data_IF_287732857010
#
_entry.id   IF_287732857010
#
_cell.length_a   1.000
_cell.length_b   1.000
_cell.length_c   1.000
_cell.angle_alpha   90.00
_cell.angle_beta   90.00
_cell.angle_gamma   90.00
#
_symmetry.space_group_name_H-M   'P 1'
#
loop_
_entity.id
_entity.type
_entity.pdbx_description
1 polymer ?
#
# COMPACT_ATOMS: atom_id res chain seq x y z
N UNK A 1 3.36 9.56 11.43
CA UNK A 1 2.47 8.97 10.72
C UNK A 1 3.14 7.09 10.46
N UNK A 2 4.46 7.31 10.31
CA UNK A 2 5.31 6.07 10.52
C UNK A 2 5.24 5.07 11.75
N UNK A 3 5.09 5.98 12.37
CA UNK A 3 4.90 5.10 13.63
C UNK A 3 3.42 4.58 14.35
N UNK A 4 2.82 5.24 13.66
CA UNK A 4 1.06 4.81 13.67
C UNK A 4 0.61 3.45 12.89
N UNK A 5 1.27 3.83 11.47
CA UNK A 5 1.82 2.26 11.22
C UNK A 5 2.41 1.00 11.39
N UNK A 6 3.41 1.38 12.03
CA UNK A 6 4.27 0.24 12.70
C UNK A 6 2.96 -0.44 13.49
N UNK A 7 2.74 0.62 14.42
CA UNK A 7 1.60 0.07 15.75
C UNK A 7 0.25 -0.59 14.75
N UNK A 8 -0.11 -0.22 13.78
CA UNK A 8 -1.67 -0.98 13.45
C UNK A 8 -1.23 -2.42 13.05
N UNK A 9 0.13 -2.73 12.91
CA UNK A 9 0.85 -3.99 12.34
C UNK A 9 0.80 -4.97 13.23
N UNK A 10 0.47 -6.06 12.70
CA UNK A 10 1.22 -7.32 13.24
C UNK A 10 0.66 -7.51 14.65
N UNK A 11 1.78 -8.01 15.96
CA UNK A 11 1.24 -7.94 17.26
C UNK A 11 2.92 -7.81 17.67
N UNK A 12 2.76 -7.48 18.89
CA UNK A 12 4.15 -6.91 19.83
C UNK A 12 5.12 -7.98 19.83
N UNK A 13 5.29 -9.09 19.76
CA UNK A 13 6.65 -10.15 19.54
C UNK A 13 6.65 -9.77 17.89
N UNK A 14 5.65 -9.80 17.45
CA UNK A 14 6.36 -9.99 15.83
C UNK A 14 7.17 -8.49 15.60
N UNK A 15 6.35 -7.39 16.23
CA UNK A 15 7.42 -5.89 15.97
C UNK A 15 8.63 -5.92 17.08
N UNK A 16 8.30 -6.79 17.42
CA UNK A 16 9.89 -6.79 18.39
C UNK A 16 11.30 -7.52 17.57
N UNK A 17 10.73 -8.27 16.65
CA UNK A 17 11.71 -8.92 16.01
C UNK A 17 11.95 -8.40 14.28
N UNK A 18 10.60 -7.60 13.89
CA UNK A 18 10.52 -7.45 12.38
C UNK A 18 11.63 -6.04 12.13
N UNK A 19 12.52 -6.07 11.28
CA UNK A 19 13.20 -4.82 10.90
C UNK A 19 12.87 -4.47 9.25
N UNK A 20 13.47 -3.26 8.95
CA UNK A 20 12.57 -2.05 8.16
C UNK A 20 12.90 -2.74 6.80
N UNK A 21 13.83 -3.57 6.46
CA UNK A 21 13.67 -3.82 5.51
C UNK A 21 13.14 -5.63 4.97
N UNK A 22 13.15 -6.28 6.06
CA UNK A 22 12.31 -7.32 6.16
C UNK A 22 11.03 -6.93 5.97
N UNK A 23 10.53 -5.75 6.39
CA UNK A 23 9.09 -5.45 6.49
C UNK A 23 9.18 -4.83 5.45
N UNK A 24 9.70 -4.61 4.67
CA UNK A 24 9.93 -3.78 3.15
C UNK A 24 9.55 -4.72 2.08
N UNK A 25 10.10 -5.93 2.58
CA UNK A 25 10.46 -7.14 1.35
C UNK A 25 9.35 -8.36 2.21
N UNK A 26 8.46 -8.41 3.12
CA UNK A 26 7.10 -9.36 3.07
C UNK A 26 7.03 -9.87 1.74
N UNK A 27 6.21 -10.91 1.61
CA UNK A 27 5.28 -11.28 0.50
C UNK A 27 4.01 -11.04 1.00
N UNK A 28 2.99 -11.29 -0.10
CA UNK A 28 1.92 -10.88 -0.46
C UNK A 28 0.97 -12.33 0.84
N UNK A 29 0.22 -11.92 1.08
CA UNK A 29 -0.99 -13.10 2.16
C UNK A 29 -2.11 -13.74 1.16
N UNK A 30 -2.21 -13.44 -0.31
CA UNK A 30 -2.64 -14.25 -0.90
C UNK A 30 -2.90 -16.26 -0.26
N UNK A 31 -4.18 -16.16 0.01
CA UNK A 31 -4.11 -18.39 0.55
C UNK A 31 -3.42 -18.83 -0.51
N UNK A 32 -3.79 -18.85 -1.85
CA UNK A 32 -3.55 -19.83 -3.08
C UNK A 32 -1.95 -19.47 -3.31
N UNK A 33 -1.44 -18.11 -2.48
CA UNK A 33 0.24 -18.34 -2.68
C UNK A 33 0.87 -19.45 -1.63
N UNK A 34 0.46 -19.12 -0.54
CA UNK A 34 0.77 -20.36 0.36
C UNK A 34 0.41 -21.60 0.53
N UNK A 35 -0.68 -21.58 -0.42
CA UNK A 35 -1.21 -23.42 -0.29
C UNK A 35 -0.42 -23.80 -1.96
N UNK A 36 0.74 -24.57 -1.59
CA UNK A 36 1.71 -25.20 -3.10
C UNK A 36 0.92 -26.14 -4.02
N UNK A 37 -0.55 -26.73 -3.32
CA UNK A 37 -1.37 -27.51 -4.27
C UNK A 37 -2.30 -26.35 -5.42
N UNK A 38 -2.33 -25.08 -5.14
CA UNK A 38 -2.93 -24.29 -5.83
C UNK A 38 -2.16 -23.54 -6.78
N UNK A 39 -3.02 -23.47 -8.19
CA UNK A 39 -2.20 -22.60 -9.43
C UNK A 39 -1.46 -21.28 -8.95
N UNK A 40 -0.89 -20.89 -8.66
CA UNK A 40 0.14 -19.47 -8.64
C UNK A 40 0.63 -19.07 -9.28
N UNK A 41 1.11 -18.18 -10.45
CA UNK A 41 2.49 -17.34 -11.12
C UNK A 41 2.97 -17.09 -10.43
N UNK A 42 2.33 -16.15 -9.21
CA UNK A 42 3.75 -15.35 -8.26
C UNK A 42 4.50 -16.52 -7.86
N UNK A 43 4.07 -17.63 -7.21
CA UNK A 43 5.12 -18.72 -7.22
C UNK A 43 5.63 -19.43 -8.02
N UNK A 44 4.67 -19.68 -9.46
CA UNK A 44 5.55 -20.29 -10.04
C UNK A 44 5.00 -19.94 -11.65
N UNK A 45 5.41 -19.21 -11.93
CA UNK A 45 5.54 -18.47 -13.70
C UNK A 45 4.34 -19.64 -14.33
N UNK A 46 3.27 -19.34 -15.37
CA UNK A 46 2.42 -20.01 -16.76
C UNK A 46 1.63 -20.98 -15.52
N UNK A 47 1.76 -21.43 -13.99
CA UNK A 47 0.62 -22.03 -13.23
C UNK A 47 -0.96 -21.40 -13.34
N UNK A 48 -1.31 -20.32 -14.08
CA UNK A 48 -2.05 -19.52 -13.88
C UNK A 48 -2.55 -19.25 -12.25
N UNK A 49 -3.54 -18.13 -11.99
CA UNK A 49 -3.92 -17.27 -10.93
C UNK A 49 -5.06 -17.73 -10.13
N UNK A 50 -4.97 -18.54 -9.51
CA UNK A 50 -6.37 -19.48 -8.62
C UNK A 50 -7.11 -18.49 -8.21
N UNK A 51 -6.59 -17.26 -7.69
CA UNK A 51 -7.42 -16.11 -7.03
C UNK A 51 -8.54 -15.57 -7.99
N UNK A 52 -8.32 -15.93 -9.25
CA UNK A 52 -9.13 -14.75 -9.89
C UNK A 52 -10.43 -16.01 -10.52
N UNK A 53 -11.17 -16.08 -10.39
CA UNK A 53 -12.78 -17.02 -10.36
C UNK A 53 -12.52 -17.72 -9.00
N UNK A 54 -11.88 -17.42 -7.58
CA UNK A 54 -11.91 -17.99 -6.83
C UNK A 54 -12.14 -16.90 -5.61
N UNK A 55 -11.60 -17.20 -4.55
CA UNK A 55 -11.85 -16.18 -3.49
C UNK A 55 -11.24 -15.03 -3.46
N UNK A 56 -11.64 -13.89 -3.82
CA UNK A 56 -10.91 -12.66 -4.05
C UNK A 56 -10.62 -11.66 -3.16
N UNK A 57 -11.98 -11.77 -1.75
CA UNK A 57 -12.35 -10.90 -1.01
C UNK A 57 -11.16 -9.82 -0.50
N UNK A 58 -9.80 -10.40 -0.04
CA UNK A 58 -8.86 -10.21 0.21
C UNK A 58 -8.08 -8.98 -0.73
N UNK A 59 -7.90 -9.10 -1.62
CA UNK A 59 -6.94 -9.42 -2.78
C UNK A 59 -7.33 -7.84 -3.45
N UNK A 60 -6.58 -7.49 -4.88
CA UNK A 60 -6.02 -5.95 -5.41
C UNK A 60 -7.51 -5.62 -6.17
N UNK A 61 -7.66 -4.70 -6.34
CA UNK A 61 -8.66 -3.78 -6.84
C UNK A 61 -7.83 -2.68 -7.84
N UNK A 62 -6.80 -2.73 -7.90
CA UNK A 62 -5.78 -1.19 -8.98
C UNK A 62 -4.84 -2.08 -9.41
N UNK A 63 -4.05 -1.74 -9.91
CA UNK A 63 -2.73 -2.26 -10.39
C UNK A 63 -2.36 -3.40 -10.57
N UNK A 64 -3.72 -4.34 -10.54
CA UNK A 64 -3.37 -5.88 -10.68
C UNK A 64 -3.46 -6.14 -12.09
N UNK A 65 -3.39 -7.27 -12.54
CA UNK A 65 -3.33 -8.09 -13.92
C UNK A 65 -4.08 -9.50 -14.25
N UNK A 66 -3.89 -9.54 -15.21
CA UNK A 66 -4.52 -10.95 -15.48
C UNK A 66 -3.84 -12.15 -14.99
N UNK A 67 -2.78 -11.94 -14.95
CA UNK A 67 -1.73 -12.50 -14.31
C UNK A 67 -1.50 -12.79 -12.80
N UNK A 68 -1.94 -11.84 -12.25
CA UNK A 68 -2.26 -12.12 -10.63
C UNK A 68 -2.86 -10.50 -9.64
N UNK A 69 -3.52 -10.80 -8.56
CA UNK A 69 -4.63 -9.74 -8.24
C UNK A 69 -3.78 -9.85 -7.39
N UNK A 70 -2.46 -10.21 -6.29
CA UNK A 70 -2.22 -10.07 -4.61
C UNK A 70 -1.95 -8.56 -4.78
N UNK A 71 -1.94 -8.40 -3.03
CA UNK A 71 -1.60 -7.00 -2.47
C UNK A 71 -0.47 -6.95 -1.97
N UNK A 72 0.53 -5.98 -1.92
CA UNK A 72 1.23 -5.83 -0.86
C UNK A 72 0.54 -5.78 0.21
N UNK A 73 1.32 -6.57 1.57
CA UNK A 73 0.31 -6.14 2.91
C UNK A 73 1.17 -5.27 4.08
N UNK A 74 2.24 -4.73 3.53
CA UNK A 74 2.79 -3.79 4.69
C UNK A 74 2.40 -2.68 5.02
N UNK A 75 1.83 -2.64 6.36
CA UNK A 75 1.10 -1.00 6.65
C UNK A 75 2.26 0.02 6.29
N UNK A 76 3.71 -0.53 7.23
CA UNK A 76 4.91 0.77 7.20
C UNK A 76 5.21 1.44 5.89
N UNK A 77 4.91 0.43 4.54
CA UNK A 77 5.25 0.72 3.28
C UNK A 77 4.67 1.94 2.84
N UNK A 78 3.10 1.64 3.14
CA UNK A 78 2.43 2.85 2.76
C UNK A 78 2.11 4.45 3.44
N UNK A 79 2.85 4.06 4.40
CA UNK A 79 3.46 5.41 5.44
C UNK A 79 4.85 6.22 4.77
N UNK A 80 5.74 5.37 4.00
CA UNK A 80 6.85 5.42 3.87
C UNK A 80 6.60 5.96 2.58
N UNK A 81 5.78 5.76 1.80
CA UNK A 81 5.27 6.20 0.34
C UNK A 81 4.61 7.54 0.11
N UNK A 82 3.70 8.05 1.54
CA UNK A 82 3.51 9.22 1.66
C UNK A 82 4.51 10.19 1.95
N UNK A 83 5.73 10.03 2.54
CA UNK A 83 6.82 10.62 3.20
C UNK A 83 7.65 10.42 2.26
N UNK A 84 7.58 10.24 1.27
CA UNK A 84 8.63 9.68 0.22
C UNK A 84 10.18 9.47 0.32
N UNK A 85 9.93 8.21 1.14
CA UNK A 85 10.98 7.35 1.14
C UNK A 85 12.28 7.26 0.62
N UNK A 86 13.24 6.73 0.54
CA UNK A 86 14.34 6.31 -0.30
C UNK A 86 15.21 5.06 0.21
N UNK A 87 14.90 4.39 -0.33
CA UNK A 87 15.56 2.47 0.10
C UNK A 87 17.16 2.90 -0.33
N UNK A 88 18.24 2.49 0.45
CA UNK A 88 19.45 2.72 0.26
C UNK A 88 20.09 1.36 -0.02
N UNK A 89 20.39 0.57 -0.65
CA UNK A 89 21.21 -0.24 -0.88
C UNK A 89 22.68 -0.58 -1.32
N UNK A 90 23.01 -2.00 -1.26
CA UNK A 90 24.67 -2.33 -1.61
C UNK A 90 24.68 -3.49 -2.64
N UNK A 91 25.58 -3.47 -3.78
CA UNK A 91 25.22 -4.45 -4.23
C UNK A 91 26.63 -5.79 -3.89
N UNK A 92 26.47 -7.05 -4.39
CA UNK A 92 27.99 -7.49 -4.10
C UNK A 92 29.08 -7.25 -4.26
N UNK A 93 29.22 -6.46 -5.44
CA UNK A 93 30.57 -5.53 -5.69
C UNK A 93 30.57 -4.12 -4.91
N UNK A 94 29.92 -3.98 -3.86
CA UNK A 94 30.17 -3.02 -2.88
C UNK A 94 29.66 -1.51 -3.97
N UNK A 95 28.77 -1.63 -5.27
CA UNK A 95 27.78 -0.23 -5.49
C UNK A 95 26.64 -0.45 -4.76
N UNK A 96 26.56 0.92 -4.75
CA UNK A 96 25.32 1.76 -4.16
C UNK A 96 24.33 2.29 -4.66
N UNK A 97 23.25 2.30 -4.63
CA UNK A 97 22.01 2.73 -5.11
C UNK A 97 20.71 3.49 -4.28
N UNK A 98 20.41 4.47 -4.14
CA UNK A 98 18.86 5.02 -3.66
C UNK A 98 17.84 5.06 -4.71
N UNK A 99 16.90 4.17 -4.34
CA UNK A 99 15.69 3.70 -4.93
C UNK A 99 14.46 5.00 -4.47
N UNK A 100 14.06 5.65 -5.05
CA UNK A 100 13.12 5.97 -4.37
C UNK A 100 11.51 5.24 -4.24
N UNK A 101 10.80 4.85 -2.89
CA UNK A 101 10.25 3.98 -2.90
C UNK A 101 9.19 3.70 -3.90
N UNK A 102 8.45 4.70 -4.30
CA UNK A 102 7.86 4.81 -5.52
C UNK A 102 7.86 3.67 -6.72
N UNK A 103 9.05 3.69 -6.81
CA UNK A 103 10.15 3.00 -7.90
C UNK A 103 10.48 1.66 -6.77
N UNK A 104 10.48 1.55 -5.87
CA UNK A 104 11.03 -0.15 -5.33
C UNK A 104 9.90 -0.95 -5.49
N UNK A 105 8.91 -0.43 -5.73
CA UNK A 105 7.97 -2.17 -5.47
C UNK A 105 7.16 -1.80 -7.26
N UNK A 106 7.05 -2.99 -7.59
CA UNK A 106 6.61 -3.48 -9.08
C UNK A 106 5.09 -3.70 -9.03
N UNK A 107 4.50 -3.00 -10.36
CA UNK A 107 3.48 -3.94 -11.00
C UNK A 107 3.22 -4.76 -11.30
N UNK A 108 2.20 -5.90 -11.31
CA UNK A 108 2.56 -7.24 -11.11
C UNK A 108 2.71 -7.91 -12.89
N UNK A 109 2.01 -6.82 -13.72
CA UNK A 109 2.55 -7.26 -15.35
C UNK A 109 2.12 -8.46 -15.48
N UNK A 110 3.11 -9.08 -16.11
CA UNK A 110 3.58 -10.49 -16.86
C UNK A 110 4.50 -11.36 -15.94
N UNK A 111 5.01 -10.41 -14.83
CA UNK A 111 6.31 -11.02 -13.99
C UNK A 111 5.43 -11.19 -12.49
N UNK A 112 4.72 -11.22 -12.10
CA UNK A 112 4.22 -11.61 -10.64
C UNK A 112 5.00 -12.16 -9.51
N UNK A 113 5.97 -12.98 -10.09
CA UNK A 113 7.38 -13.50 -9.39
C UNK A 113 8.06 -12.73 -8.80
N UNK A 114 8.01 -11.23 -9.32
CA UNK A 114 9.34 -9.83 -9.03
C UNK A 114 8.21 -9.03 -8.03
N UNK A 115 8.53 -8.99 -6.93
CA UNK A 115 7.70 -7.87 -6.07
C UNK A 115 8.32 -6.49 -5.85
N UNK A 116 9.94 -6.75 -6.33
CA UNK A 116 10.54 -5.52 -6.21
C UNK A 116 11.63 -5.26 -7.21
N UNK A 117 12.17 -3.99 -7.38
CA UNK A 117 13.58 -3.77 -8.45
C UNK A 117 14.63 -3.81 -7.75
N UNK A 118 14.88 -4.87 -6.78
CA UNK A 118 15.80 -5.13 -6.01
C UNK A 118 16.98 -6.43 -7.44
N UNK A 119 18.23 -6.00 -7.51
CA UNK A 119 19.06 -7.02 -8.05
C UNK A 119 19.31 -8.12 -7.39
N UNK A 120 19.66 -9.55 -8.16
CA UNK A 120 19.88 -10.56 -7.16
C UNK A 120 21.13 -10.28 -6.16
N UNK A 121 20.57 -10.76 -5.02
CA UNK A 121 22.07 -10.44 -4.29
C UNK A 121 21.99 -8.77 -3.46
N UNK A 122 21.42 -7.47 -4.16
CA UNK A 122 21.38 -6.85 -3.32
C UNK A 122 20.78 -6.66 -2.07
N UNK A 123 21.65 -6.00 -1.18
CA UNK A 123 21.25 -5.80 0.32
C UNK A 123 20.57 -4.43 0.49
N UNK A 124 19.71 -3.93 1.17
CA UNK A 124 18.77 -2.71 1.90
C UNK A 124 19.75 -2.55 2.92
N UNK A 125 20.03 -1.17 3.01
CA UNK A 125 21.36 -0.98 4.12
C UNK A 125 20.59 0.26 4.94
N UNK A 126 19.91 0.94 4.22
CA UNK A 126 18.69 1.87 5.34
C UNK A 126 17.42 2.08 4.60
N UNK A 127 16.55 2.98 5.42
CA UNK A 127 15.75 3.92 4.83
C UNK A 127 15.95 4.86 5.08
N UNK A 128 16.21 6.14 4.05
CA UNK A 128 16.32 7.47 4.44
C UNK A 128 15.08 8.42 4.00
N UNK A 129 14.42 9.39 5.11
CA UNK A 129 12.93 9.78 5.12
C UNK A 129 13.26 11.61 4.84
N UNK A 130 13.18 12.19 4.23
CA UNK A 130 13.43 13.64 3.80
C UNK A 130 12.87 14.61 4.83
N UNK A 131 13.17 15.50 5.06
CA UNK A 131 13.12 16.84 6.09
C UNK A 131 11.32 16.79 6.53
N UNK A 132 11.11 16.67 8.04
CA UNK A 132 9.26 16.61 8.86
C UNK A 132 8.72 17.25 7.52
N UNK A 133 7.48 16.93 7.05
CA UNK A 133 6.55 17.76 6.25
C UNK A 133 5.54 18.65 6.88
N UNK A 134 5.73 18.65 8.56
CA UNK A 134 4.66 18.77 9.07
C UNK A 134 3.40 18.78 8.84
N UNK A 135 2.23 19.32 9.00
CA UNK A 135 1.01 19.38 9.33
C UNK A 135 0.48 18.01 10.34
N UNK A 136 -0.94 18.10 10.24
CA UNK A 136 -1.56 16.72 10.74
C UNK A 136 -1.35 15.45 10.23
N UNK A 137 -1.21 14.08 10.82
CA UNK A 137 -0.85 13.02 10.68
C UNK A 137 -1.85 11.54 10.71
N UNK A 138 -1.70 10.95 10.08
CA UNK A 138 -3.30 9.70 10.08
C UNK A 138 -2.50 8.91 9.68
N UNK A 139 -3.18 7.38 10.11
CA UNK A 139 -2.87 6.03 9.55
C UNK A 139 -3.99 5.81 10.69
N UNK A 140 -4.94 5.81 9.14
CA UNK A 140 -6.53 4.80 9.25
C UNK A 140 -6.65 3.32 8.76
N UNK A 141 -6.96 2.12 9.17
CA UNK A 141 -6.60 1.16 8.98
C UNK A 141 -7.98 -0.15 9.64
N UNK A 142 -8.74 0.10 7.97
CA UNK A 142 -9.90 -0.72 8.15
C UNK A 142 -9.91 -2.02 8.41
N UNK A 143 -10.08 -3.03 9.00
CA UNK A 143 -10.13 -4.46 8.91
C UNK A 143 -11.21 -5.61 9.57
N UNK A 144 -11.26 -6.56 9.52
CA UNK A 144 -12.56 -7.55 10.22
C UNK A 144 -12.61 -7.51 11.69
N UNK A 145 -11.44 -7.58 12.63
CA UNK A 145 -11.15 -7.57 13.47
C UNK A 145 -10.13 -6.34 14.14
N UNK A 146 -10.67 -6.29 15.39
CA UNK A 146 -10.07 -5.14 16.06
C UNK A 146 -8.17 -4.66 16.24
N UNK A 147 -7.72 -6.07 16.09
CA UNK A 147 -5.95 -6.29 16.09
C UNK A 147 -5.59 -7.70 15.28
N UNK A 148 -4.32 -7.87 15.31
CA UNK A 148 -3.87 -9.07 14.39
C UNK A 148 -3.98 -9.36 13.14
N UNK A 149 -4.60 -8.43 12.53
CA UNK A 149 -5.27 -8.22 10.79
C UNK A 149 -4.50 -7.50 9.73
N UNK A 150 -4.28 -8.39 9.26
CA UNK A 150 -3.55 -7.18 7.73
C UNK A 150 -5.44 -6.31 7.01
N UNK A 151 -5.31 -5.05 6.38
CA UNK A 151 -5.25 -4.08 6.54
C UNK A 151 -6.59 -4.88 4.69
N UNK A 152 -7.93 -4.16 5.14
CA UNK A 152 -9.09 -4.72 4.06
C UNK A 152 -8.47 -3.22 3.09
N UNK A 153 -8.51 -2.09 3.48
CA UNK A 153 -7.68 -0.84 3.48
C UNK A 153 -6.99 -0.26 4.35
N UNK A 154 -6.10 0.90 4.15
CA UNK A 154 -5.16 1.36 4.97
C UNK A 154 -5.78 3.02 4.48
N UNK A 155 -5.56 4.23 4.79
CA UNK A 155 -5.43 5.50 4.72
C UNK A 155 -3.98 5.91 5.38
N UNK A 156 -2.93 6.06 4.83
CA UNK A 156 -2.19 7.06 5.32
C UNK A 156 -2.19 8.17 5.03
N UNK A 157 -2.29 9.70 5.64
CA UNK A 157 -2.08 10.85 5.30
C UNK A 157 -1.54 11.92 5.64
N UNK A 158 -0.95 12.77 5.09
CA UNK A 158 -0.45 14.08 5.72
C UNK A 158 -1.52 15.43 5.65
N UNK A 159 -1.98 16.13 6.24
CA UNK A 159 -2.93 17.14 5.98
C UNK A 159 -2.25 18.14 6.82
N UNK A 160 -2.43 19.47 5.56
CA UNK A 160 -2.11 20.54 5.77
C UNK A 160 -2.95 21.54 6.37
N UNK A 161 -2.06 22.75 6.72
CA UNK A 161 -3.65 23.61 7.54
C UNK A 161 -4.42 24.30 6.52
N UNK A 162 -4.15 24.35 5.07
CA UNK A 162 -4.77 24.62 4.04
C UNK A 162 -6.03 24.09 3.51
N UNK A 163 -5.71 22.81 4.07
CA UNK A 163 -7.03 21.59 3.04
C UNK A 163 -6.02 20.42 2.32
N UNK A 164 -4.19 20.77 1.81
CA UNK A 164 -3.90 20.62 0.85
C UNK A 164 -3.18 18.86 1.75
N UNK A 165 -2.36 18.30 0.93
CA UNK A 165 -1.64 17.09 1.81
C UNK A 165 -1.16 16.50 0.60
N UNK A 166 -1.13 15.14 1.43
CA UNK A 166 -0.59 13.74 0.72
C UNK A 166 -1.36 12.85 1.40
N UNK A 167 -1.51 11.83 0.16
CA UNK A 167 -2.45 10.55 0.45
C UNK A 167 -1.82 9.25 -0.31
N UNK A 168 -1.92 8.30 0.77
CA UNK A 168 -1.76 6.45 0.45
C UNK A 168 -2.35 5.86 0.89
N UNK A 169 -3.03 4.87 0.13
CA UNK A 169 -3.84 3.62 0.38
C UNK A 169 -2.78 2.44 0.14
N UNK A 170 -3.32 1.87 1.36
CA UNK A 170 -3.03 0.04 1.57
C UNK A 170 -3.82 -1.38 1.51
N UNK A 171 -3.57 -1.75 1.19
CA UNK A 171 -4.43 -3.10 1.01
C UNK A 171 -5.59 -3.42 0.05
N UNK A 172 -5.11 -3.02 -1.14
CA UNK A 172 -5.77 -2.23 -2.48
C UNK A 172 -5.14 -2.78 -3.87
N UNK A 173 -3.89 -2.88 -3.67
CA UNK A 173 -2.85 -2.19 -5.19
C UNK A 173 -1.57 -4.15 -4.69
N UNK A 174 -0.67 -3.88 -5.77
CA UNK A 174 0.56 -4.85 -5.66
C UNK A 174 1.40 -3.90 -5.14
N UNK A 175 1.44 -2.80 -4.41
CA UNK A 175 2.43 -2.08 -3.78
C UNK A 175 1.67 -0.81 -3.14
N UNK A 176 2.04 -0.26 -2.45
CA UNK A 176 1.15 1.19 -1.88
C UNK A 176 1.31 1.86 -2.50
N UNK A 177 -0.06 2.71 -2.76
CA UNK A 177 -1.07 2.96 -4.19
C UNK A 177 -1.02 4.75 -3.65
N UNK A 178 -0.34 5.21 -4.25
CA UNK A 178 -0.47 6.70 -3.88
C UNK A 178 -0.48 7.72 -5.57
N UNK A 179 -1.63 8.26 -5.85
CA UNK A 179 -1.38 8.88 -7.19
C UNK A 179 -1.22 10.67 -6.67
N UNK A 180 -0.50 11.08 -7.29
CA UNK A 180 -0.26 12.69 -6.93
C UNK A 180 -0.94 13.53 -7.21
N UNK A 181 -1.67 13.61 -8.54
CA UNK A 181 -2.44 14.08 -9.20
C UNK A 181 -3.79 14.35 -8.20
N UNK A 182 -4.37 12.96 -7.66
CA UNK A 182 -5.38 12.91 -6.82
C UNK A 182 -5.24 13.72 -5.72
N UNK A 183 -4.20 14.13 -4.99
CA UNK A 183 -3.59 14.72 -3.79
C UNK A 183 -4.05 16.45 -3.82
N UNK A 184 -4.07 16.93 -5.29
CA UNK A 184 -4.54 18.11 -5.52
C UNK A 184 -6.39 18.40 -5.48
N UNK A 185 -6.83 17.43 -5.20
CA UNK A 185 -8.40 17.07 -4.78
C UNK A 185 -8.77 16.71 -3.31
N UNK A 186 -7.75 16.94 -2.50
CA UNK A 186 -8.07 17.39 -1.40
C UNK A 186 -9.26 18.02 -0.92
N UNK A 187 -8.96 19.30 -1.16
CA UNK A 187 -9.59 20.22 -0.93
C UNK A 187 -11.42 20.15 -1.67
N UNK A 188 -11.33 19.25 -2.20
CA UNK A 188 -12.57 18.64 -2.90
C UNK A 188 -13.43 17.91 -2.28
N UNK A 189 -12.88 16.87 -1.21
CA UNK A 189 -13.00 15.87 -0.41
C UNK A 189 -12.81 14.65 -1.01
N UNK A 190 -13.18 13.60 -0.09
CA UNK A 190 -12.63 12.02 -0.63
C UNK A 190 -13.25 11.66 -1.62
N UNK A 191 -14.26 11.58 -1.80
CA UNK A 191 -14.78 11.07 -2.96
C UNK A 191 -14.17 11.90 -4.39
N UNK A 192 -14.02 12.93 -4.64
CA UNK A 192 -12.93 13.65 -5.90
C UNK A 192 -11.50 12.51 -5.60
N UNK A 193 -10.82 12.60 -4.47
CA UNK A 193 -9.30 12.20 -4.71
C UNK A 193 -9.56 10.85 -4.53
N UNK A 194 -10.53 10.00 -4.04
CA UNK A 194 -10.56 8.22 -4.42
C UNK A 194 -11.07 8.14 -5.87
N UNK A 195 -12.01 9.00 -6.93
CA UNK A 195 -12.14 8.44 -8.09
C UNK A 195 -11.20 9.00 -9.11
N UNK A 196 -10.02 9.88 -8.88
CA UNK A 196 -9.19 10.16 -9.65
C UNK A 196 -7.69 8.67 -9.15
N UNK A 197 -7.93 8.75 -7.88
CA UNK A 197 -6.79 7.68 -7.15
C UNK A 197 -6.83 6.57 -7.91
N UNK A 198 -8.49 5.75 -8.18
CA UNK A 198 -8.81 4.49 -8.28
C UNK A 198 -9.22 4.60 -9.61
N UNK A 199 -8.76 5.62 -9.70
CA UNK A 199 -9.31 5.63 -11.92
C UNK A 199 -8.73 3.79 -12.65
N UNK A 200 -9.10 3.03 -13.19
CA UNK A 200 -9.02 2.70 -13.88
C UNK A 200 -8.80 0.75 -12.88
N UNK A 201 -9.61 1.30 -11.65
CA UNK A 201 -9.54 -0.23 -11.22
C UNK A 201 -10.41 -1.28 -11.63
N UNK A 202 -10.11 -2.43 -11.29
CA UNK A 202 -10.82 -3.82 -11.70
C UNK A 202 -11.02 -4.57 -11.24
N UNK A 203 -12.07 -4.34 -10.21
CA UNK A 203 -12.26 -5.08 -9.01
C UNK A 203 -12.92 -6.45 -9.13
N UNK A 204 -12.56 -7.70 -8.48
CA UNK A 204 -13.63 -8.33 -8.96
C UNK A 204 -15.01 -8.14 -7.77
N UNK A 205 -15.59 -9.20 -8.08
CA UNK A 205 -16.90 -9.57 -7.13
C UNK A 205 -17.04 -9.53 -5.80
N UNK A 206 -16.50 -10.25 -5.01
CA UNK A 206 -15.62 -9.92 -3.83
C UNK A 206 -14.90 -9.18 -3.14
N UNK A 207 -14.60 -8.19 -4.09
CA UNK A 207 -13.54 -6.93 -3.36
C UNK A 207 -14.23 -5.33 -4.01
N UNK A 208 -15.15 -5.65 -4.81
CA UNK A 208 -15.35 -4.37 -5.21
C UNK A 208 -15.66 -3.73 -4.22
N UNK A 209 -16.43 -3.87 -2.50
CA UNK A 209 -16.83 -3.25 -1.38
C UNK A 209 -15.58 -2.18 -0.85
N UNK A 210 -14.22 -2.52 -1.69
CA UNK A 210 -12.80 -1.65 -1.00
C UNK A 210 -12.57 -0.20 -1.43
N UNK A 211 -13.65 -0.42 -2.73
CA UNK A 211 -13.89 0.84 -3.52
C UNK A 211 -14.42 1.81 -2.55
N UNK A 212 -15.84 2.00 -1.97
CA UNK A 212 -16.21 2.62 -1.34
C UNK A 212 -15.81 2.54 -0.20
N UNK A 213 -15.14 1.78 0.64
CA UNK A 213 -14.83 1.68 1.81
C UNK A 213 -13.64 2.87 1.94
N UNK A 214 -12.25 2.50 0.58
CA UNK A 214 -11.74 3.74 0.73
C UNK A 214 -12.17 4.85 1.06
N UNK A 215 -13.00 5.20 0.00
CA UNK A 215 -13.72 6.53 0.16
C UNK A 215 -13.71 6.90 1.66
N UNK A 216 -14.69 6.16 2.22
CA UNK A 216 -15.51 6.42 3.66
C UNK A 216 -14.23 6.36 4.61
N UNK A 217 -13.02 5.74 4.17
CA UNK A 217 -11.63 6.00 5.37
C UNK A 217 -10.86 6.95 5.18
N UNK A 218 -10.84 7.49 3.86
CA UNK A 218 -10.47 8.97 3.67
C UNK A 218 -11.35 9.98 4.35
N UNK A 219 -12.83 9.69 4.01
CA UNK A 219 -13.90 10.78 4.78
C UNK A 219 -13.33 11.00 5.95
N UNK A 220 -13.51 9.93 6.92
CA UNK A 220 -13.18 9.47 8.30
C UNK A 220 -11.58 10.60 8.69
N UNK A 221 -10.72 9.86 8.03
CA UNK A 221 -9.54 11.11 8.17
C UNK A 221 -9.63 12.65 8.15
N UNK A 222 -10.58 12.80 6.72
CA UNK A 222 -10.76 14.23 6.37
C UNK A 222 -11.23 14.87 7.57
N UNK A 223 -11.88 14.54 8.15
CA UNK A 223 -12.89 15.10 9.19
C UNK A 223 -12.29 14.97 10.32
N UNK A 224 -11.97 13.88 10.52
CA UNK A 224 -10.54 13.86 12.36
C UNK A 224 -9.70 15.31 12.15
N UNK A 225 -9.27 15.67 10.89
CA UNK A 225 -8.29 16.33 10.39
C UNK A 225 -8.88 18.10 10.46
N UNK A 226 -9.68 18.03 10.69
CA UNK A 226 -10.93 19.47 10.65
C UNK A 226 -11.14 20.24 9.79
N UNK A 227 -10.80 19.52 8.27
CA UNK A 227 -10.77 20.22 6.85
C UNK A 227 -12.28 20.92 6.39
N UNK A 228 -12.61 22.33 7.04
CA UNK A 228 -14.23 22.34 6.45
C UNK A 228 -14.69 21.91 4.85
N UNK A 229 -16.12 21.33 4.96
CA UNK A 229 -16.12 20.70 4.23
C UNK A 229 -16.61 22.31 3.26
N UNK A 230 -16.31 22.00 2.34
CA UNK A 230 -16.54 23.37 1.06
C UNK A 230 -18.13 23.57 1.18
N UNK A 231 -18.68 24.15 1.74
CA UNK A 231 -20.49 24.41 1.47
C UNK A 231 -20.03 24.49 -0.27
N UNK A 232 -21.24 23.49 -0.72
CA UNK A 232 -21.29 23.78 -2.06
C UNK A 232 -22.12 25.47 -2.26
N UNK A 233 -21.83 26.30 -2.90
CA UNK A 233 -22.16 27.69 -3.30
C UNK A 233 -23.47 27.20 -4.29
#
# INVERSE_FOLDING_TARGET
>A
MLSRAILAGASGQLRNKASTAGNLLQRTRCPYFYDTNMACNKRKPGDGCAAIGGYSRQLGVIGVSSSCIATFPGDMAVAMRVLDAVVETVDANGQRRSIPIADFYRLWGDHPEQDTTLRPGELITAVVLPRPLGGQHFYEKVRDRASYAYALVSVAAVIQRDGGGRVAFGGVAPKPWRVEEAEALLPQGAEAVTARAFQGATPTKDNAFKLPLATRALAAVLAQAGTPARKKG
#
